data_IF_039447661453
#
_entry.id   IF_039447661453
#
_cell.length_a   1.000
_cell.length_b   1.000
_cell.length_c   1.000
_cell.angle_alpha   90.00
_cell.angle_beta   90.00
_cell.angle_gamma   90.00
#
_symmetry.space_group_name_H-M   'P 1'
#
loop_
_entity.id
_entity.type
_entity.pdbx_description
1 polymer ?
#
# COMPACT_ATOMS: atom_id res chain seq x y z
N UNK A 1 37.56 1.21 9.22
CA UNK A 1 36.52 2.53 9.22
C UNK A 1 35.03 0.84 9.35
N UNK A 2 34.48 1.16 11.22
CA UNK A 2 33.58 0.06 11.58
C UNK A 2 32.31 0.52 10.59
N UNK A 3 32.07 0.03 9.38
CA UNK A 3 31.32 0.01 8.63
C UNK A 3 29.51 0.07 9.30
N UNK A 4 28.97 0.23 10.11
CA UNK A 4 27.70 0.36 10.26
C UNK A 4 26.95 -0.15 9.25
N UNK A 5 26.35 -1.32 9.25
CA UNK A 5 25.48 -1.81 8.64
C UNK A 5 23.87 -2.04 8.42
N UNK A 6 22.91 -1.44 7.86
CA UNK A 6 21.64 -1.58 8.25
C UNK A 6 20.99 -2.68 7.20
N UNK A 7 19.60 -3.54 8.17
CA UNK A 7 18.97 -4.29 7.76
C UNK A 7 17.37 -3.66 6.24
N UNK A 8 17.54 -4.33 5.69
CA UNK A 8 16.69 -4.16 4.65
C UNK A 8 15.60 -5.29 4.30
N UNK A 9 14.35 -4.80 4.66
CA UNK A 9 13.91 -6.68 3.70
C UNK A 9 14.00 -7.04 2.27
N UNK A 10 13.94 -8.28 2.27
CA UNK A 10 14.29 -9.12 1.17
C UNK A 10 13.12 -8.68 -0.07
N UNK A 11 12.07 -8.09 0.76
CA UNK A 11 11.28 -7.63 0.01
C UNK A 11 10.78 -6.75 -0.79
N UNK A 12 11.69 -5.60 -0.33
CA UNK A 12 11.68 -4.50 -0.68
C UNK A 12 12.87 -4.29 -2.56
N UNK A 13 13.37 -5.47 -2.29
CA UNK A 13 14.64 -5.90 -3.73
C UNK A 13 13.33 -6.34 -4.75
N UNK A 14 13.03 -7.15 -4.10
CA UNK A 14 11.80 -7.30 -5.49
C UNK A 14 11.26 -6.26 -6.62
N UNK A 15 11.54 -5.45 -6.13
CA UNK A 15 10.64 -4.07 -6.44
C UNK A 15 11.60 -2.69 -6.92
N UNK A 16 12.94 -3.19 -7.33
CA UNK A 16 13.92 -2.79 -7.73
C UNK A 16 14.34 -3.03 -8.85
N UNK A 17 13.96 -2.17 -10.31
CA UNK A 17 14.76 -2.42 -11.70
C UNK A 17 16.53 -2.40 -11.66
N UNK A 18 17.25 -1.46 -10.67
CA UNK A 18 18.21 -1.87 -10.23
C UNK A 18 18.85 -1.44 -8.95
N UNK A 19 19.79 -2.10 -8.30
CA UNK A 19 20.53 -1.60 -7.02
C UNK A 19 21.01 -0.40 -7.16
N UNK A 20 20.52 0.77 -6.19
CA UNK A 20 21.58 2.38 -6.16
C UNK A 20 22.85 1.70 -4.87
N UNK A 21 22.94 0.26 -4.21
CA UNK A 21 23.86 0.57 -3.44
C UNK A 21 24.40 -0.73 -3.49
N UNK A 22 25.52 -1.21 -2.94
CA UNK A 22 26.13 -2.88 -2.63
C UNK A 22 25.13 -3.54 -1.43
N UNK A 23 24.46 -4.34 -1.69
CA UNK A 23 23.83 -5.50 -0.86
C UNK A 23 24.90 -6.36 -0.33
N UNK A 24 24.54 -6.35 0.95
CA UNK A 24 25.30 -7.86 1.80
C UNK A 24 24.45 -8.81 2.81
N UNK A 25 24.63 -10.03 2.54
CA UNK A 25 23.91 -10.85 3.44
C UNK A 25 25.02 -11.47 4.70
N UNK A 26 24.27 -10.82 5.82
CA UNK A 26 24.39 -11.67 7.41
C UNK A 26 24.83 -13.02 7.70
N UNK A 27 26.04 -13.08 8.03
CA UNK A 27 26.62 -14.68 7.65
C UNK A 27 26.92 -14.98 9.74
N UNK A 28 27.00 -14.30 10.16
CA UNK A 28 27.50 -13.80 11.66
C UNK A 28 27.24 -12.56 12.23
N UNK A 29 27.44 -12.12 13.24
CA UNK A 29 27.19 -10.98 14.04
C UNK A 29 28.26 -9.94 13.64
N UNK A 30 29.29 -10.03 13.15
CA UNK A 30 30.55 -9.21 12.69
C UNK A 30 30.64 -9.73 11.08
N UNK A 31 29.90 -10.77 10.68
CA UNK A 31 30.57 -11.11 9.26
C UNK A 31 29.58 -10.67 8.43
N UNK A 32 29.64 -9.98 7.35
CA UNK A 32 29.05 -9.09 6.20
C UNK A 32 29.10 -9.57 4.75
N UNK A 33 28.51 -10.38 4.03
CA UNK A 33 28.63 -10.71 2.36
C UNK A 33 28.72 -9.90 1.86
N UNK A 34 28.84 -9.21 1.19
CA UNK A 34 28.35 -8.85 -0.68
C UNK A 34 28.27 -9.48 -1.27
N UNK A 35 26.47 -9.75 -1.74
CA UNK A 35 26.16 -10.76 -2.60
C UNK A 35 25.38 -10.16 -3.81
N UNK A 36 25.38 -8.35 -4.09
CA UNK A 36 25.15 -7.55 -4.97
C UNK A 36 26.26 -6.46 -4.73
N UNK A 37 26.23 -5.47 -6.28
CA UNK A 37 26.77 -4.86 -6.44
C UNK A 37 25.77 -3.50 -7.17
N UNK A 38 26.19 -2.37 -6.16
CA UNK A 38 25.72 -0.98 -6.68
C UNK A 38 25.27 -1.16 -8.54
N UNK A 39 24.18 -1.26 -8.90
CA UNK A 39 23.92 -0.99 -10.53
C UNK A 39 23.64 -2.44 -11.06
N UNK A 40 23.92 -3.25 -10.38
CA UNK A 40 23.63 -4.62 -10.87
C UNK A 40 21.71 -4.84 -10.62
N UNK A 41 21.49 -5.75 -12.02
CA UNK A 41 19.78 -6.18 -11.50
C UNK A 41 19.59 -7.11 -10.53
N UNK A 42 19.04 -6.64 -9.65
CA UNK A 42 18.16 -8.33 -9.13
C UNK A 42 17.34 -9.07 -9.19
N UNK A 43 17.31 -10.24 -10.33
CA UNK A 43 16.25 -10.97 -10.73
C UNK A 43 15.79 -11.34 -9.70
N UNK A 44 14.26 -12.04 -10.04
CA UNK A 44 13.08 -12.76 -9.12
C UNK A 44 13.97 -13.90 -8.32
N UNK A 45 14.47 -14.38 -9.43
CA UNK A 45 14.85 -15.92 -9.48
C UNK A 45 15.72 -15.41 -8.19
N UNK A 46 17.06 -14.78 -8.72
CA UNK A 46 17.89 -14.56 -7.42
C UNK A 46 17.66 -14.13 -6.09
N UNK A 47 16.24 -13.41 -5.79
CA UNK A 47 15.57 -13.30 -4.54
C UNK A 47 14.38 -14.70 -4.35
N UNK A 48 14.19 -15.27 -5.07
CA UNK A 48 13.24 -16.21 -4.88
C UNK A 48 13.97 -17.56 -3.92
N UNK A 49 16.03 -17.51 -4.68
CA UNK A 49 16.74 -18.82 -3.99
C UNK A 49 17.13 -17.87 -2.86
N UNK A 50 17.08 -16.53 -2.36
CA UNK A 50 17.21 -16.09 -0.58
C UNK A 50 15.89 -16.73 0.29
N UNK A 51 14.66 -16.49 -0.27
CA UNK A 51 13.60 -16.48 0.29
C UNK A 51 13.62 -17.82 0.42
N UNK A 52 13.88 -19.22 -0.42
CA UNK A 52 13.85 -20.34 0.08
C UNK A 52 14.76 -20.75 0.97
N UNK A 53 16.25 -20.09 1.32
CA UNK A 53 16.75 -20.14 2.34
C UNK A 53 16.38 -19.17 3.79
N UNK A 54 15.07 -18.92 3.81
CA UNK A 54 14.75 -18.64 4.94
C UNK A 54 15.34 -17.05 5.42
N UNK A 55 15.49 -16.19 4.19
CA UNK A 55 16.71 -15.17 4.40
C UNK A 55 15.33 -13.87 3.92
N UNK A 56 15.08 -13.48 5.15
CA UNK A 56 13.98 -12.14 5.61
C UNK A 56 14.59 -10.99 5.08
N UNK A 57 16.31 -11.01 5.16
CA UNK A 57 16.41 -9.42 5.08
C UNK A 57 17.65 -9.31 4.63
N UNK A 58 18.45 -8.46 3.80
CA UNK A 58 19.47 -8.06 3.72
C UNK A 58 19.98 -6.90 4.31
N UNK A 59 21.11 -6.47 3.71
CA UNK A 59 22.03 -5.32 4.76
C UNK A 59 22.74 -4.33 3.75
N UNK A 60 22.64 -3.20 4.05
CA UNK A 60 23.45 -1.74 2.88
C UNK A 60 23.89 -1.14 4.35
N UNK A 61 25.38 0.15 3.61
CA UNK A 61 25.67 0.50 4.84
C UNK A 61 24.55 1.77 5.00
N UNK A 62 25.36 2.53 6.17
CA UNK A 62 24.19 3.44 6.92
C UNK A 62 24.23 4.90 5.76
N UNK A 63 25.32 5.38 5.02
CA UNK A 63 25.48 5.97 4.43
C UNK A 63 24.43 6.02 2.98
N UNK A 64 24.45 4.79 2.58
CA UNK A 64 23.41 3.82 1.30
C UNK A 64 22.18 4.04 2.29
N UNK A 65 21.84 3.83 3.11
CA UNK A 65 20.72 3.15 3.99
C UNK A 65 19.85 4.86 3.91
N UNK A 66 20.75 6.30 3.71
CA UNK A 66 20.52 7.36 4.41
C UNK A 66 20.17 8.11 2.69
N UNK A 67 20.94 7.46 1.96
CA UNK A 67 20.79 8.30 0.57
C UNK A 67 19.94 7.55 -0.40
N UNK A 68 19.30 6.16 0.25
CA UNK A 68 18.05 5.61 -0.40
C UNK A 68 16.69 6.31 0.41
N UNK A 69 16.80 6.80 1.52
CA UNK A 69 15.89 7.27 2.18
C UNK A 69 15.45 8.95 2.06
N UNK A 70 16.63 9.44 1.19
CA UNK A 70 16.81 10.67 0.64
C UNK A 70 16.07 10.83 -1.11
N UNK A 71 16.26 9.47 -1.64
CA UNK A 71 16.63 9.05 -2.90
C UNK A 71 14.65 8.74 -3.18
N UNK A 72 14.17 8.64 -2.12
CA UNK A 72 12.53 8.33 -2.48
C UNK A 72 11.68 9.43 -3.09
N UNK A 73 12.08 9.59 -4.44
CA UNK A 73 11.49 11.04 -4.97
C UNK A 73 9.59 10.57 -4.91
N UNK A 74 9.45 11.96 -4.89
CA UNK A 74 7.89 11.68 -5.88
C UNK A 74 7.61 11.06 -6.97
N UNK A 75 6.16 10.16 -6.93
CA UNK A 75 5.89 9.89 -7.99
C UNK A 75 6.53 10.67 -9.31
N UNK A 76 6.90 9.94 -10.19
CA UNK A 76 7.44 10.47 -11.74
C UNK A 76 6.25 11.29 -12.39
N UNK A 77 7.00 12.65 -12.93
CA UNK A 77 5.85 13.15 -13.98
C UNK A 77 5.08 11.94 -15.29
N UNK A 78 3.90 12.34 -15.16
CA UNK A 78 3.15 11.59 -15.92
C UNK A 78 3.68 11.93 -17.23
N UNK A 79 4.09 10.64 -18.12
CA UNK A 79 4.00 11.40 -19.82
C UNK A 79 2.86 11.84 -20.56
N UNK A 80 3.34 12.67 -21.55
CA UNK A 80 2.01 13.64 -22.12
C UNK A 80 1.19 13.06 -23.12
N UNK A 81 1.16 11.55 -23.26
CA UNK A 81 0.69 10.44 -23.68
C UNK A 81 -0.94 10.07 -23.84
N UNK A 82 -2.01 9.21 -24.09
CA UNK A 82 -3.30 9.36 -24.24
C UNK A 82 -2.94 8.20 -22.69
N UNK A 83 -3.61 8.19 -21.46
CA UNK A 83 -3.49 7.97 -20.05
C UNK A 83 -3.95 5.81 -20.56
N UNK A 84 -3.24 5.34 -20.82
CA UNK A 84 -3.43 3.85 -21.01
C UNK A 84 -3.58 2.99 -19.57
N UNK A 85 -4.92 2.58 -19.34
CA UNK A 85 -5.00 2.47 -17.52
C UNK A 85 -4.66 0.84 -17.18
N UNK A 86 -4.00 1.14 -16.13
CA UNK A 86 -3.70 -0.75 -15.48
C UNK A 86 -4.66 -1.91 -16.03
N UNK A 87 -4.31 -2.94 -16.26
CA UNK A 87 -5.40 -3.74 -16.28
C UNK A 87 -5.26 -4.55 -14.88
N UNK A 88 -6.34 -5.07 -14.64
CA UNK A 88 -6.88 -5.33 -12.83
C UNK A 88 -7.13 -7.15 -13.12
N UNK A 89 -6.95 -7.43 -14.26
CA UNK A 89 -7.58 -9.04 -14.52
C UNK A 89 -7.02 -9.70 -13.30
N UNK A 90 -5.23 -9.99 -13.26
CA UNK A 90 -5.03 -10.75 -11.84
C UNK A 90 -5.17 -10.12 -10.45
N UNK A 91 -5.51 -8.73 -10.10
CA UNK A 91 -6.16 -8.74 -8.70
C UNK A 91 -7.24 -8.65 -8.67
N UNK A 92 -8.37 -8.90 -9.31
CA UNK A 92 -9.51 -9.60 -9.64
C UNK A 92 -9.40 -10.84 -9.59
N UNK A 93 -8.52 -11.66 -10.37
CA UNK A 93 -8.82 -13.42 -10.45
C UNK A 93 -8.28 -13.38 -8.63
N UNK A 94 -7.09 -12.71 -8.09
CA UNK A 94 -6.52 -13.09 -6.82
C UNK A 94 -8.15 -12.88 -5.39
N UNK A 95 -8.53 -11.33 -6.20
CA UNK A 95 -9.62 -11.21 -4.96
C UNK A 95 -10.80 -12.54 -4.83
N UNK A 96 -11.38 -12.73 -6.28
CA UNK A 96 -12.17 -13.62 -6.07
C UNK A 96 -11.99 -15.15 -5.94
N UNK A 97 -10.31 -15.59 -5.86
CA UNK A 97 -10.30 -16.72 -5.31
C UNK A 97 -10.20 -16.66 -3.40
N UNK A 98 -10.61 -16.14 -3.06
CA UNK A 98 -10.58 -16.01 -1.50
C UNK A 98 -11.99 -15.35 -1.20
N UNK A 99 -12.99 -15.06 -1.97
CA UNK A 99 -14.30 -14.76 -1.81
C UNK A 99 -15.18 -13.47 -2.03
N UNK A 100 -14.09 -12.41 -2.93
CA UNK A 100 -14.87 -11.23 -2.98
C UNK A 100 -15.03 -11.41 -4.36
N UNK A 101 -16.65 -10.68 -4.16
CA UNK A 101 -17.87 -10.69 -5.50
C UNK A 101 -17.06 -10.39 -6.66
N UNK A 102 -17.32 -11.28 -7.78
CA UNK A 102 -16.89 -10.38 -8.74
C UNK A 102 -17.30 -9.03 -9.58
N UNK A 103 -18.60 -8.84 -9.13
CA UNK A 103 -19.15 -7.77 -9.39
C UNK A 103 -18.93 -6.20 -8.85
N UNK A 104 -18.57 -6.81 -7.85
CA UNK A 104 -17.73 -5.59 -6.93
C UNK A 104 -16.45 -5.52 -7.52
N UNK A 105 -14.93 -6.46 -8.07
CA UNK A 105 -14.86 -6.16 -8.80
C UNK A 105 -15.04 -4.89 -10.58
N UNK A 106 -15.75 -5.99 -10.81
CA UNK A 106 -16.44 -4.84 -12.09
C UNK A 106 -16.58 -3.62 -11.51
N UNK A 107 -17.56 -3.47 -10.61
CA UNK A 107 -17.86 -2.08 -10.54
C UNK A 107 -17.12 -0.93 -9.96
N UNK A 108 -15.69 -1.34 -9.04
CA UNK A 108 -14.62 -0.66 -8.68
C UNK A 108 -13.93 -0.52 -9.87
N UNK A 109 -13.33 -1.16 -10.73
CA UNK A 109 -12.48 -1.17 -11.88
C UNK A 109 -13.19 0.49 -12.67
N UNK A 110 -14.50 -0.16 -13.30
CA UNK A 110 -15.56 0.96 -13.79
C UNK A 110 -15.63 2.33 -12.86
N UNK A 111 -15.57 2.78 -12.12
CA UNK A 111 -15.26 3.67 -10.82
C UNK A 111 -14.35 4.08 -10.96
N UNK A 112 -12.80 3.53 -10.94
CA UNK A 112 -11.49 3.96 -11.15
C UNK A 112 -11.44 4.37 -12.25
N UNK A 113 -11.53 3.47 -13.42
CA UNK A 113 -11.46 4.16 -15.29
C UNK A 113 -12.06 5.53 -15.16
N UNK A 114 -13.47 5.74 -15.13
CA UNK A 114 -13.99 6.45 -14.60
C UNK A 114 -13.52 8.09 -13.86
N UNK A 115 -12.98 7.64 -12.71
CA UNK A 115 -12.23 8.76 -12.04
C UNK A 115 -10.76 9.04 -12.77
N UNK A 116 -10.29 8.16 -13.34
CA UNK A 116 -9.04 8.29 -14.24
C UNK A 116 -8.86 9.26 -15.04
N UNK A 117 -9.91 9.64 -15.50
CA UNK A 117 -10.21 9.51 -17.04
C UNK A 117 -10.76 10.91 -17.18
N UNK A 118 -11.66 11.24 -16.18
CA UNK A 118 -12.26 12.40 -15.24
C UNK A 118 -11.30 13.65 -15.36
N UNK A 119 -10.03 13.23 -15.91
CA UNK A 119 -9.02 14.63 -15.58
C UNK A 119 -9.89 16.06 -15.29
N UNK A 120 -10.41 16.85 -15.79
CA UNK A 120 -11.10 17.88 -15.43
C UNK A 120 -11.64 18.39 -14.21
N UNK A 121 -12.18 17.34 -13.74
CA UNK A 121 -13.09 17.06 -12.18
C UNK A 121 -12.29 16.96 -11.35
N UNK A 122 -10.82 16.79 -11.59
CA UNK A 122 -9.85 16.68 -10.44
C UNK A 122 -8.44 17.15 -10.57
N UNK A 123 -8.59 18.34 -11.16
CA UNK A 123 -7.58 19.72 -11.76
C UNK A 123 -6.36 19.51 -10.91
N UNK A 124 -6.49 19.64 -9.66
CA UNK A 124 -5.26 20.36 -8.34
C UNK A 124 -4.32 18.58 -8.34
N UNK A 125 -5.15 17.87 -8.48
CA UNK A 125 -4.64 15.92 -8.25
C UNK A 125 -4.27 15.66 -9.78
N UNK A 126 -4.65 15.72 -10.76
CA UNK A 126 -4.62 15.07 -11.77
C UNK A 126 -3.09 14.83 -12.40
N UNK A 127 -2.32 15.26 -11.70
CA UNK A 127 -1.07 15.50 -12.07
C UNK A 127 -0.11 13.75 -11.06
N UNK A 128 -0.50 14.28 -9.82
CA UNK A 128 -0.60 12.62 -8.90
C UNK A 128 -1.44 11.55 -9.02
N UNK A 129 -2.60 11.37 -9.63
CA UNK A 129 -3.48 10.49 -10.05
C UNK A 129 -2.63 9.90 -11.41
N UNK A 130 -1.99 11.20 -12.56
CA UNK A 130 -1.00 10.30 -13.32
C UNK A 130 -0.15 9.49 -13.15
N UNK A 131 0.78 10.30 -12.55
CA UNK A 131 2.35 9.90 -11.52
C UNK A 131 1.91 8.27 -10.91
N UNK A 132 0.69 8.22 -10.08
CA UNK A 132 0.35 6.73 -9.85
C UNK A 132 0.35 6.08 -10.50
N UNK A 133 -0.67 5.90 -11.61
CA UNK A 133 -0.88 5.26 -12.96
C UNK A 133 0.31 4.97 -13.50
N UNK A 134 1.30 5.62 -14.36
CA UNK A 134 2.37 5.15 -14.46
C UNK A 134 3.66 4.98 -14.09
N UNK A 135 3.55 4.22 -12.31
CA UNK A 135 4.69 4.40 -11.83
C UNK A 135 4.65 3.01 -12.14
N UNK A 136 6.22 2.77 -12.41
CA UNK A 136 6.86 0.71 -12.83
C UNK A 136 6.52 0.03 -11.54
N UNK A 137 6.54 0.83 -10.44
CA UNK A 137 6.56 -0.22 -9.33
C UNK A 137 5.30 -0.57 -9.06
N UNK A 138 4.31 -0.16 -9.21
CA UNK A 138 2.45 -0.36 -9.46
C UNK A 138 2.43 0.01 -8.15
N UNK A 139 2.95 -0.44 -7.02
CA UNK A 139 2.76 -0.64 -5.54
C UNK A 139 1.18 0.03 -5.30
N UNK A 140 1.74 1.55 -5.43
CA UNK A 140 0.76 1.91 -4.78
C UNK A 140 -0.75 2.54 -5.38
N UNK A 141 -0.56 1.99 -6.96
CA UNK A 141 -1.92 1.90 -7.67
C UNK A 141 -2.67 0.64 -7.49
N UNK A 142 -1.96 -0.65 -7.37
CA UNK A 142 -2.75 -1.75 -6.67
C UNK A 142 -3.00 -1.84 -5.24
N UNK A 143 -2.48 -1.18 -4.35
CA UNK A 143 -2.56 -1.66 -3.37
C UNK A 143 -4.11 -0.67 -3.46
N UNK A 144 -3.74 0.74 -3.60
CA UNK A 144 -4.88 1.65 -3.84
C UNK A 144 -6.40 0.79 -4.25
N UNK A 145 -6.05 -0.03 -5.69
CA UNK A 145 -7.25 -0.90 -6.20
C UNK A 145 -7.86 -1.86 -5.17
N UNK A 146 -7.15 -2.69 -4.21
CA UNK A 146 -7.51 -3.36 -4.04
C UNK A 146 -7.93 -3.18 -2.32
N UNK A 147 -7.66 -2.13 -1.97
CA UNK A 147 -8.25 -1.33 -0.34
C UNK A 147 -9.66 -0.86 -1.30
N UNK A 148 -9.78 -0.43 -2.48
CA UNK A 148 -10.79 0.04 -3.27
C UNK A 148 -11.96 -1.22 -3.06
N UNK A 149 -12.01 -1.98 -3.74
CA UNK A 149 -12.21 -3.62 -3.77
C UNK A 149 -13.13 -3.86 -2.72
N UNK A 150 -12.84 -4.32 -1.69
CA UNK A 150 -11.86 -4.64 -0.28
C UNK A 150 -13.16 -3.80 0.95
N UNK A 151 -12.90 -2.39 0.53
CA UNK A 151 -14.13 -1.27 1.35
C UNK A 151 -15.37 -1.23 0.73
N UNK A 152 -15.53 -1.52 -0.57
CA UNK A 152 -16.71 -1.33 -1.15
C UNK A 152 -17.26 -2.81 -0.93
N UNK A 153 -16.83 -3.55 -0.75
CA UNK A 153 -17.45 -5.28 -0.87
C UNK A 153 -17.62 -4.88 1.36
N UNK A 154 -17.01 -4.38 1.91
CA UNK A 154 -17.41 -4.18 3.24
C UNK A 154 -18.79 -3.66 3.15
N UNK A 155 -18.42 -2.27 2.93
CA UNK A 155 -19.37 -0.92 2.53
C UNK A 155 -20.84 -1.82 1.88
N UNK A 156 -21.10 -2.65 1.36
CA UNK A 156 -22.32 -3.24 1.14
C UNK A 156 -22.80 -4.45 1.85
N UNK A 157 -22.20 -4.91 2.88
CA UNK A 157 -22.75 -5.62 4.02
C UNK A 157 -23.23 -4.21 5.56
N UNK A 158 -23.05 -3.31 5.00
CA UNK A 158 -23.77 -2.10 6.09
C UNK A 158 -25.20 -1.84 5.40
N UNK A 159 -25.78 -1.31 6.27
CA UNK A 159 -27.28 -0.35 5.59
C UNK A 159 -26.90 0.47 4.89
N UNK A 160 -26.30 1.20 4.65
CA UNK A 160 -25.52 2.53 3.82
C UNK A 160 -25.27 1.98 2.64
N UNK A 161 -26.92 2.86 2.08
CA UNK A 161 -26.64 3.16 0.45
C UNK A 161 -25.48 2.81 -0.30
N UNK A 162 -25.75 1.78 -1.60
CA UNK A 162 -24.81 1.31 -2.20
C UNK A 162 -23.95 2.08 -2.80
N UNK A 163 -24.73 2.78 -3.98
CA UNK A 163 -24.19 3.78 -4.97
C UNK A 163 -23.11 5.06 -4.44
N UNK A 164 -23.91 5.85 -3.68
CA UNK A 164 -22.73 6.99 -3.15
C UNK A 164 -21.36 6.56 -2.15
N UNK A 165 -22.04 5.44 -1.87
CA UNK A 165 -20.87 5.04 -0.79
C UNK A 165 -19.33 3.92 -1.38
N UNK A 166 -20.04 3.79 -2.55
CA UNK A 166 -18.79 2.99 -3.76
C UNK A 166 -18.14 3.88 -4.23
N UNK A 167 -18.82 5.26 -4.65
CA UNK A 167 -18.11 6.04 -5.55
C UNK A 167 -17.09 7.03 -4.15
N UNK A 168 -17.51 7.02 -3.43
CA UNK A 168 -16.71 7.73 -2.08
C UNK A 168 -15.68 6.46 -1.35
N UNK A 169 -15.77 5.49 -1.40
CA UNK A 169 -15.00 4.70 -0.87
C UNK A 169 -13.48 4.54 -2.21
N UNK A 170 -14.27 4.02 -3.28
CA UNK A 170 -13.03 4.35 -4.57
C UNK A 170 -12.50 5.47 -4.53
N UNK A 171 -13.11 6.75 -4.69
CA UNK A 171 -12.19 7.90 -4.68
C UNK A 171 -11.50 8.15 -3.58
N UNK A 172 -11.71 7.80 -2.17
CA UNK A 172 -10.80 7.60 -1.21
C UNK A 172 -9.58 6.48 -1.22
N UNK A 173 -9.88 5.59 -1.74
CA UNK A 173 -8.72 4.33 -1.85
C UNK A 173 -7.68 4.75 -2.75
N UNK A 174 -8.24 5.30 -4.02
CA UNK A 174 -7.26 6.10 -5.28
C UNK A 174 -6.57 6.84 -4.87
N UNK A 175 -7.06 8.01 -3.28
CA UNK A 175 -6.22 8.89 -3.20
C UNK A 175 -5.16 9.09 -1.85
N UNK A 176 -5.71 7.56 -1.23
CA UNK A 176 -5.38 8.05 0.55
C UNK A 176 -3.73 8.01 -0.02
N UNK A 177 -2.93 7.37 -0.10
CA UNK A 177 -1.95 6.94 -0.34
C UNK A 177 -0.77 8.12 -1.33
N UNK A 178 -1.50 8.38 -2.23
CA UNK A 178 -1.14 9.78 -2.98
C UNK A 178 0.32 10.67 -3.01
N UNK A 179 0.58 11.00 -1.57
CA UNK A 179 1.98 11.35 -1.38
C UNK A 179 2.91 10.73 -0.11
N UNK A 180 2.56 9.17 -0.41
CA UNK A 180 3.46 8.83 0.02
C UNK A 180 4.50 7.97 -0.83
N UNK A 181 5.99 8.31 -0.95
CA UNK A 181 7.01 7.44 -1.61
C UNK A 181 6.41 6.35 -1.68
N UNK A 182 6.43 5.40 -2.72
CA UNK A 182 6.35 3.87 -3.09
C UNK A 182 7.43 3.02 -2.35
N UNK A 183 8.67 3.63 -2.31
CA UNK A 183 9.29 2.60 -1.52
C UNK A 183 9.30 2.61 -0.04
N UNK A 184 8.42 3.80 0.64
CA UNK A 184 8.29 3.73 1.55
C UNK A 184 6.81 3.47 2.16
N UNK A 185 6.07 3.18 1.02
CA UNK A 185 5.38 2.49 1.29
C UNK A 185 5.76 0.72 1.18
N UNK A 186 6.65 0.22 0.63
CA UNK A 186 6.77 -1.32 0.54
C UNK A 186 7.98 -1.43 1.84
N UNK A 187 8.15 -0.04 3.04
CA UNK A 187 9.07 -0.94 3.94
C UNK A 187 8.14 -0.54 5.34
N UNK A 188 7.10 0.26 5.19
CA UNK A 188 6.19 0.54 6.35
C UNK A 188 6.20 -0.57 7.52
N UNK A 189 5.79 -1.71 7.33
CA UNK A 189 5.84 -2.69 7.65
C UNK A 189 6.97 -3.98 8.88
N UNK A 190 7.63 -3.21 9.12
CA UNK A 190 9.09 -3.99 9.19
C UNK A 190 9.45 -3.67 10.49
N UNK A 191 9.12 -4.32 11.56
CA UNK A 191 9.59 -4.28 12.82
C UNK A 191 10.85 -4.34 13.37
N UNK A 192 12.03 -4.26 12.23
CA UNK A 192 13.28 -4.05 12.15
C UNK A 192 14.23 -3.07 12.16
N UNK A 193 13.72 -1.77 11.67
CA UNK A 193 14.01 -0.47 11.01
C UNK A 193 15.23 -0.25 12.30
N UNK A 194 16.05 0.33 12.43
CA UNK A 194 16.92 0.89 12.93
C UNK A 194 16.28 2.30 14.06
N UNK A 195 16.16 2.27 15.57
CA UNK A 195 14.95 3.71 16.18
C UNK A 195 14.99 4.44 15.49
N UNK A 196 15.72 5.50 14.84
CA UNK A 196 15.80 6.59 14.39
C UNK A 196 15.25 6.26 13.06
N UNK A 197 15.71 5.54 11.90
CA UNK A 197 15.04 5.63 10.82
C UNK A 197 13.20 5.03 11.10
N UNK A 198 12.96 3.88 11.83
CA UNK A 198 11.80 3.85 12.71
C UNK A 198 11.01 4.97 12.51
N UNK A 199 11.68 6.26 13.28
CA UNK A 199 10.87 7.71 13.80
C UNK A 199 10.79 8.20 12.41
N UNK A 200 11.88 8.53 11.52
CA UNK A 200 11.44 9.50 10.20
C UNK A 200 10.69 8.74 9.41
N UNK A 201 10.81 7.18 9.53
CA UNK A 201 10.24 6.49 7.91
C UNK A 201 8.26 6.80 8.45
N UNK A 202 8.38 6.20 9.84
CA UNK A 202 7.11 6.71 10.51
C UNK A 202 6.87 7.81 10.51
N UNK A 203 7.30 8.76 10.83
CA UNK A 203 6.59 10.80 10.77
C UNK A 203 6.61 10.81 9.30
N UNK A 204 7.11 10.08 8.05
CA UNK A 204 6.60 10.43 6.91
C UNK A 204 5.65 9.49 6.42
N UNK A 205 5.15 8.25 6.92
CA UNK A 205 4.45 7.72 6.66
C UNK A 205 2.91 8.17 7.79
N UNK A 206 3.18 8.59 8.21
CA UNK A 206 1.76 9.19 9.13
C UNK A 206 1.61 10.45 8.97
N UNK A 207 2.38 11.67 8.37
CA UNK A 207 2.31 12.56 7.61
C UNK A 207 1.22 12.87 6.29
N UNK A 208 2.10 11.41 5.38
CA UNK A 208 1.33 11.80 4.16
C UNK A 208 -0.50 11.67 4.40
N UNK A 209 -1.22 10.98 4.96
CA UNK A 209 -2.53 10.98 4.84
C UNK A 209 -3.06 12.87 5.41
N UNK A 210 -2.20 13.88 6.57
CA UNK A 210 -2.76 15.20 6.13
C UNK A 210 -2.20 15.77 5.10
N UNK A 211 -0.98 15.77 4.55
CA UNK A 211 -0.59 16.19 3.07
C UNK A 211 -1.66 16.00 2.19
N UNK A 212 -1.88 15.00 1.87
CA UNK A 212 -2.99 14.60 0.97
C UNK A 212 -4.51 14.98 1.51
N UNK A 213 -4.86 14.95 2.26
CA UNK A 213 -5.99 15.57 3.16
C UNK A 213 -6.10 17.11 2.62
N UNK A 214 -4.76 17.52 2.83
CA UNK A 214 -4.90 19.38 2.50
C UNK A 214 -5.26 20.01 1.36
N UNK A 215 -4.47 18.96 0.29
CA UNK A 215 -5.02 18.75 -1.02
C UNK A 215 -6.35 18.80 -1.44
N UNK A 216 -6.64 17.88 -1.14
CA UNK A 216 -8.06 17.17 -1.14
C UNK A 216 -9.36 18.16 -0.46
N UNK A 217 -9.02 19.15 0.40
CA UNK A 217 -10.20 19.73 1.07
C UNK A 217 -10.43 21.21 -0.10
N UNK A 218 -9.51 21.20 -0.61
CA UNK A 218 -9.81 22.78 -1.89
C UNK A 218 -9.90 22.00 -2.97
N UNK A 219 -10.08 21.20 -3.62
CA UNK A 219 -10.63 20.37 -4.51
C UNK A 219 -12.59 20.01 -4.71
N UNK A 220 -12.83 20.93 -5.14
CA UNK A 220 -14.79 21.16 -5.00
C UNK A 220 -15.20 20.05 -5.15
N UNK A 221 -14.65 19.31 -6.17
CA UNK A 221 -15.33 17.85 -6.51
C UNK A 221 -15.30 16.23 -5.50
N UNK A 222 -14.08 17.07 -4.41
CA UNK A 222 -14.25 15.41 -3.45
C UNK A 222 -15.06 15.79 -2.71
N UNK A 223 -15.86 14.94 -2.16
CA UNK A 223 -16.45 14.92 -0.95
C UNK A 223 -16.13 14.87 0.49
N UNK A 224 -16.82 16.18 1.37
CA UNK A 224 -15.60 16.00 2.79
C UNK A 224 -15.82 14.94 3.68
N UNK A 225 -16.19 13.61 2.99
CA UNK A 225 -16.25 11.86 3.83
C UNK A 225 -14.70 11.27 3.03
N UNK A 226 -14.49 11.65 1.93
CA UNK A 226 -13.41 11.03 1.12
C UNK A 226 -12.17 11.57 1.90
N UNK A 227 -12.39 13.35 1.96
CA UNK A 227 -11.43 13.69 2.98
C UNK A 227 -11.13 13.34 4.16
N UNK A 228 -12.11 13.18 5.16
CA UNK A 228 -11.58 12.58 5.84
C UNK A 228 -11.70 10.87 6.25
N UNK A 229 -11.78 10.27 5.22
CA UNK A 229 -11.26 9.05 5.20
C UNK A 229 -10.05 8.75 4.90
N UNK A 230 -9.61 9.54 3.69
CA UNK A 230 -8.05 9.86 3.82
C UNK A 230 -7.60 10.02 5.11
N UNK A 231 -7.62 11.64 5.30
CA UNK A 231 -6.83 11.79 6.69
C UNK A 231 -6.74 11.06 7.56
N UNK A 232 -8.15 10.05 8.18
CA UNK A 232 -7.85 9.47 9.23
C UNK A 232 -7.62 7.81 8.87
N UNK A 233 -7.33 7.27 7.95
CA UNK A 233 -7.22 5.80 7.42
C UNK A 233 -5.82 5.13 8.35
N UNK A 234 -4.88 5.97 9.45
CA UNK A 234 -4.05 5.72 10.21
C UNK A 234 -3.93 5.89 11.54
N UNK A 235 -5.56 6.73 11.80
CA UNK A 235 -5.68 7.47 12.81
C UNK A 235 -6.69 6.67 14.35
N UNK A 236 -6.11 5.31 14.29
CA UNK A 236 -7.36 4.77 14.89
C UNK A 236 -7.62 5.05 16.53
N UNK A 237 -6.94 6.30 17.24
CA UNK A 237 -7.33 6.66 18.62
C UNK A 237 -8.00 7.79 18.28
N UNK A 238 -8.70 8.03 17.22
CA UNK A 238 -9.50 8.98 17.25
C UNK A 238 -10.65 8.59 17.09
N UNK A 239 -11.60 9.78 18.48
CA UNK A 239 -12.64 8.81 18.83
C UNK A 239 -14.38 9.25 18.11
N UNK A 240 -13.46 10.39 16.80
CA UNK A 240 -14.82 10.65 15.89
C UNK A 240 -14.46 10.10 14.65
N UNK A 241 -14.04 9.22 14.32
CA UNK A 241 -14.31 8.00 13.19
C UNK A 241 -15.59 7.89 12.66
N UNK A 242 -15.62 7.99 11.17
CA UNK A 242 -16.46 8.49 10.56
C UNK A 242 -16.52 6.59 10.52
N UNK A 243 -17.99 5.80 10.11
CA UNK A 243 -18.39 4.80 9.79
C UNK A 243 -17.56 3.99 9.14
N UNK A 244 -17.75 5.54 7.44
CA UNK A 244 -16.93 4.87 6.31
C UNK A 244 -15.44 4.61 6.79
N UNK A 245 -14.60 5.84 7.16
CA UNK A 245 -13.07 5.63 8.37
C UNK A 245 -13.10 4.27 8.53
N UNK A 246 -13.45 3.59 9.29
CA UNK A 246 -13.63 2.20 9.97
C UNK A 246 -13.90 1.24 9.14
N UNK A 247 -14.48 1.28 8.08
CA UNK A 247 -14.90 0.36 7.16
C UNK A 247 -13.12 -0.05 6.08
N UNK A 248 -12.89 1.65 5.81
CA UNK A 248 -12.01 1.72 4.71
C UNK A 248 -10.39 1.29 5.52
N UNK A 249 -10.63 1.76 7.06
CA UNK A 249 -9.37 1.42 8.19
C UNK A 249 -9.36 -0.47 7.98
N UNK A 250 -10.20 -1.31 7.95
CA UNK A 250 -9.81 -2.93 8.51
C UNK A 250 -10.14 -2.76 6.78
N UNK A 251 -10.29 -2.04 5.45
CA UNK A 251 -9.98 -2.60 4.55
C UNK A 251 -8.17 -2.82 4.04
N UNK A 252 -7.61 -1.19 4.43
CA UNK A 252 -6.24 -1.00 4.24
C UNK A 252 -5.32 -2.19 5.04
N UNK A 253 -5.68 -2.28 6.54
CA UNK A 253 -5.09 -2.88 7.30
C UNK A 253 -5.08 -4.51 6.63
N UNK A 254 -6.10 -5.22 6.12
CA UNK A 254 -6.16 -6.29 5.63
C UNK A 254 -5.48 -6.69 4.28
N UNK A 255 -5.19 -5.29 3.51
CA UNK A 255 -4.86 -5.62 2.22
C UNK A 255 -3.14 -5.92 2.81
N UNK A 256 -2.88 -4.66 3.52
CA UNK A 256 -1.41 -4.17 3.86
C UNK A 256 -0.94 -5.84 4.34
N UNK A 257 -1.54 -6.26 5.40
CA UNK A 257 -1.38 -7.66 5.38
C UNK A 257 -1.36 -8.41 4.36
N UNK A 258 -1.82 -8.61 3.56
CA UNK A 258 -1.40 -9.33 2.37
C UNK A 258 -0.45 -9.17 1.28
N UNK A 259 -0.30 -7.79 1.30
CA UNK A 259 1.65 -7.42 0.68
C UNK A 259 2.48 -8.48 1.69
N UNK A 260 2.66 -8.21 2.86
CA UNK A 260 3.32 -9.01 4.15
C UNK A 260 3.49 -10.52 3.58
N UNK A 261 1.98 -10.92 2.99
CA UNK A 261 2.14 -12.21 2.98
C UNK A 261 2.41 -12.46 1.06
N UNK A 262 2.60 -11.69 0.74
CA UNK A 262 3.51 -11.73 -1.25
C UNK A 262 1.51 -11.58 -2.28
N UNK A 263 0.56 -11.39 -1.02
CA UNK A 263 -0.18 -11.70 -1.96
C UNK A 263 -0.75 -13.11 -2.37
N UNK A 264 -0.42 -13.63 -1.73
CA UNK A 264 -0.79 -14.95 -2.14
C UNK A 264 -2.32 -15.78 -1.85
N UNK A 265 -3.44 -16.26 -2.36
CA UNK A 265 -4.61 -16.91 -2.06
C UNK A 265 -4.82 -17.47 -0.67
N UNK A 266 -3.56 -18.47 -0.55
CA UNK A 266 -3.51 -18.91 0.77
C UNK A 266 -2.96 -18.55 1.92
N UNK A 267 -2.79 -17.25 2.00
CA UNK A 267 -2.17 -16.11 2.80
C UNK A 267 -3.45 -15.48 3.52
N UNK A 268 -4.70 -15.40 2.52
CA UNK A 268 -6.16 -14.25 2.98
C UNK A 268 -6.28 -14.75 4.23
N UNK A 269 -6.51 -15.99 4.71
CA UNK A 269 -6.79 -16.71 6.02
C UNK A 269 -5.64 -16.03 6.90
N UNK A 270 -4.71 -16.16 6.77
CA UNK A 270 -3.66 -15.70 7.80
C UNK A 270 -3.84 -14.23 7.95
N UNK A 271 -3.46 -13.33 7.04
CA UNK A 271 -4.16 -12.05 6.58
C UNK A 271 -5.11 -11.56 7.73
N UNK A 272 -6.43 -12.54 7.45
CA UNK A 272 -7.90 -12.32 8.32
C UNK A 272 -7.41 -12.36 9.62
N UNK A 273 -6.50 -13.19 10.13
CA UNK A 273 -6.52 -14.07 11.75
C UNK A 273 -5.47 -12.77 12.19
N UNK A 274 -4.60 -11.98 12.08
CA UNK A 274 -3.99 -11.24 12.04
C UNK A 274 -4.73 -9.71 12.12
N UNK A 275 -5.57 -9.55 11.24
CA UNK A 275 -6.57 -8.12 11.25
C UNK A 275 -7.20 -8.41 12.46
N UNK A 276 -8.09 -10.09 12.78
CA UNK A 276 -8.97 -10.10 14.20
C UNK A 276 -7.86 -9.57 15.25
N UNK A 277 -6.85 -10.46 15.22
CA UNK A 277 -5.72 -10.07 16.53
C UNK A 277 -5.46 -8.66 16.73
N UNK A 278 -5.38 -7.82 15.42
CA UNK A 278 -4.83 -6.57 15.92
C UNK A 278 -6.22 -5.65 16.29
N UNK A 279 -7.27 -5.77 15.90
CA UNK A 279 -8.90 -5.50 16.50
C UNK A 279 -9.33 -6.03 17.79
N UNK A 280 -8.90 -6.68 17.89
CA UNK A 280 -9.57 -7.42 19.23
C UNK A 280 -9.97 -6.87 20.68
N UNK A 281 -11.17 -6.65 20.25
CA UNK A 281 -12.34 -5.91 21.31
C UNK A 281 -12.19 -4.45 20.98
N UNK A 282 -12.12 -3.98 20.48
CA UNK A 282 -12.27 -2.66 19.68
C UNK A 282 -13.68 -2.41 18.97
N UNK A 283 -13.81 -1.00 18.61
CA UNK A 283 -14.65 -0.41 17.97
C UNK A 283 -15.39 -0.99 16.77
N UNK A 284 -14.00 -1.83 15.86
CA UNK A 284 -14.02 -2.40 14.68
C UNK A 284 -14.34 -3.89 14.45
N UNK A 285 -14.59 -4.37 15.16
CA UNK A 285 -15.01 -5.84 15.25
C UNK A 285 -16.10 -6.28 14.49
N UNK A 286 -17.12 -5.52 14.25
CA UNK A 286 -18.20 -5.79 13.58
C UNK A 286 -17.85 -5.86 12.28
N UNK A 287 -16.78 -5.05 11.95
CA UNK A 287 -16.48 -5.00 10.36
C UNK A 287 -15.48 -6.14 10.19
N UNK A 288 -14.69 -6.44 10.79
CA UNK A 288 -13.88 -7.20 11.15
C UNK A 288 -14.77 -8.68 10.71
N UNK A 289 -15.15 -9.01 11.46
CA UNK A 289 -16.57 -10.12 11.01
C UNK A 289 -17.21 -9.94 9.72
N UNK A 290 -17.48 -8.82 9.41
CA UNK A 290 -17.97 -9.05 7.94
C UNK A 290 -16.96 -9.16 7.06
N UNK A 291 -15.85 -8.98 7.11
CA UNK A 291 -14.63 -9.22 6.62
C UNK A 291 -14.50 -10.96 6.73
N UNK A 292 -14.71 -11.13 7.69
CA UNK A 292 -14.34 -12.80 7.90
C UNK A 292 -15.55 -13.26 6.75
N UNK A 293 -16.91 -12.79 6.87
CA UNK A 293 -17.90 -13.67 6.03
C UNK A 293 -17.17 -13.45 5.14
N UNK A 294 -16.48 -12.20 4.00
CA UNK A 294 -15.98 -12.15 3.00
C UNK A 294 -14.97 -13.24 2.43
N UNK A 295 -13.98 -13.72 3.36
CA UNK A 295 -13.30 -14.42 3.05
C UNK A 295 -13.15 -15.68 3.34
N UNK A 296 -14.55 -16.40 4.62
CA UNK A 296 -14.63 -17.70 4.34
C UNK A 296 -15.92 -17.99 3.29
N UNK A 297 -16.31 -17.72 2.31
CA UNK A 297 -16.78 -18.06 1.10
C UNK A 297 -16.26 -18.71 0.44
#
# INVERSE_FOLDING_TARGET
MDQSFKSIPLKFFHRLENTKCDIYLRLSEEKYVKIVNTGDIVSDDVLKNFENKNIAYFYVTKDAFTQIGQELTPLSEPPKSKVVLPDHGELNQLLTSFGVNQLTCSEVSKTYEKILTDTSKYEKISSLLGSMVYSKKRFIYDHSYLVGVISVELAKKSDWGVGATKEKMTMAALMHDLRLPEDLATMADTNELSPNVTISVRQAHLKHADMIAQELQHEPSIPDDVVKIVKDHHNLLNPHLSRLSMVFIVAHEFVTRMYNYQLTSAMAQQALRDVKTFFQGSDFDKYVEQLESIINQ
#
